data_IF_378267766422
#
_entry.id   IF_378267766422
#
_cell.length_a   1.000
_cell.length_b   1.000
_cell.length_c   1.000
_cell.angle_alpha   90.00
_cell.angle_beta   90.00
_cell.angle_gamma   90.00
#
_symmetry.space_group_name_H-M   'P 1'
#
loop_
_entity.id
_entity.type
_entity.pdbx_description
1 polymer ?
#
# COMPACT_ATOMS: atom_id res chain seq x y z
N UNK A 1 -10.97 -5.28 -26.07
CA UNK A 1 -9.05 -4.23 -26.43
C UNK A 1 -9.43 -4.26 -27.64
N UNK A 2 -8.78 -3.29 -28.28
CA UNK A 2 -8.74 -3.60 -29.86
C UNK A 2 -8.09 -4.98 -30.46
N UNK A 3 -6.45 -5.30 -29.47
CA UNK A 3 -6.31 -6.42 -29.74
C UNK A 3 -7.19 -7.78 -29.84
N UNK A 4 -8.29 -8.11 -28.49
CA UNK A 4 -9.22 -8.90 -28.86
C UNK A 4 -10.38 -8.77 -30.26
N UNK A 5 -10.59 -7.90 -30.72
CA UNK A 5 -11.73 -7.64 -31.89
C UNK A 5 -10.87 -7.95 -33.06
N UNK A 6 -9.34 -7.78 -32.99
CA UNK A 6 -8.61 -8.49 -34.10
C UNK A 6 -8.40 -9.46 -34.28
N UNK A 7 -8.47 -10.64 -32.77
CA UNK A 7 -8.10 -11.76 -32.62
C UNK A 7 -9.22 -12.72 -32.03
N UNK A 8 -10.01 -13.50 -32.86
CA UNK A 8 -11.00 -14.28 -32.29
C UNK A 8 -11.06 -15.50 -33.09
N UNK A 9 -11.14 -16.68 -32.75
CA UNK A 9 -11.31 -17.58 -31.63
C UNK A 9 -10.02 -18.26 -30.68
N UNK A 10 -9.77 -18.18 -29.53
CA UNK A 10 -7.96 -18.58 -29.06
C UNK A 10 -7.88 -20.11 -29.62
N UNK A 11 -6.54 -20.17 -30.49
CA UNK A 11 -5.82 -20.90 -30.48
C UNK A 11 -4.69 -21.08 -29.48
N UNK A 12 -4.31 -19.67 -28.99
CA UNK A 12 -3.52 -19.75 -27.79
C UNK A 12 -3.69 -18.50 -27.05
N UNK A 13 -3.40 -18.80 -25.98
CA UNK A 13 -3.86 -17.56 -25.26
C UNK A 13 -2.10 -16.08 -25.00
N UNK A 14 -3.12 -15.21 -24.57
CA UNK A 14 -2.38 -13.60 -24.91
C UNK A 14 -1.10 -13.77 -24.05
N UNK A 15 0.20 -13.30 -24.62
CA UNK A 15 1.34 -13.49 -23.96
C UNK A 15 1.06 -12.61 -22.20
N UNK A 16 1.84 -12.87 -20.97
CA UNK A 16 1.48 -12.26 -19.82
C UNK A 16 3.11 -11.76 -19.76
N UNK A 17 3.56 -10.69 -19.64
CA UNK A 17 4.77 -10.06 -19.30
C UNK A 17 4.72 -9.83 -18.49
N UNK A 18 5.22 -10.19 -17.18
CA UNK A 18 5.53 -9.46 -15.73
C UNK A 18 6.79 -8.68 -15.40
N UNK A 19 6.23 -7.50 -14.78
CA UNK A 19 7.05 -6.34 -14.66
C UNK A 19 7.27 -5.79 -13.44
N UNK A 20 8.71 -5.55 -12.67
CA UNK A 20 8.64 -5.01 -11.08
C UNK A 20 8.77 -3.20 -11.39
N UNK A 21 7.86 -2.63 -11.13
CA UNK A 21 8.19 -1.56 -10.51
C UNK A 21 8.64 -0.93 -9.67
N UNK A 22 9.87 -0.84 -9.02
CA UNK A 22 10.55 -0.81 -7.86
C UNK A 22 10.53 0.60 -7.49
N UNK A 23 10.75 0.91 -6.36
CA UNK A 23 11.21 2.48 -5.56
C UNK A 23 10.36 2.54 -4.23
N UNK A 24 11.37 1.44 -3.61
CA UNK A 24 11.05 1.24 -2.23
C UNK A 24 12.36 2.18 -1.29
N UNK A 25 12.46 2.13 -0.15
CA UNK A 25 13.53 2.99 0.28
C UNK A 25 14.98 2.06 0.68
N UNK A 26 14.85 0.95 0.22
CA UNK A 26 16.13 0.61 -0.15
C UNK A 26 16.64 -0.13 -1.40
N UNK A 27 17.83 -0.46 -1.49
CA UNK A 27 17.97 -1.30 -3.03
C UNK A 27 17.33 -2.63 -3.36
N UNK A 28 17.13 -2.62 -4.20
CA UNK A 28 16.46 -4.05 -4.79
C UNK A 28 17.71 -5.25 -4.54
N UNK A 29 17.03 -5.94 -4.01
CA UNK A 29 18.16 -7.05 -3.80
C UNK A 29 18.07 -8.34 -4.07
N UNK A 30 16.92 -8.93 -4.42
CA UNK A 30 15.75 -9.74 -4.77
C UNK A 30 16.09 -10.18 -6.50
N UNK A 31 16.95 -11.50 -6.78
CA UNK A 31 16.63 -12.49 -7.95
C UNK A 31 15.93 -12.01 -8.61
N UNK A 32 15.76 -11.62 -10.09
CA UNK A 32 14.64 -11.06 -11.45
C UNK A 32 14.19 -12.61 -11.32
N UNK A 33 13.95 -13.49 -11.11
CA UNK A 33 12.98 -14.60 -11.07
C UNK A 33 12.16 -15.13 -9.89
N UNK A 34 11.08 -15.48 -10.57
CA UNK A 34 9.60 -15.72 -9.63
C UNK A 34 9.85 -16.96 -8.58
N UNK A 35 10.62 -17.49 -8.59
CA UNK A 35 10.51 -18.80 -7.44
C UNK A 35 11.41 -18.20 -6.31
N UNK A 36 12.06 -17.20 -6.78
CA UNK A 36 12.75 -16.61 -5.45
C UNK A 36 11.49 -15.69 -4.47
N UNK A 37 10.69 -15.56 -4.76
CA UNK A 37 9.33 -14.94 -4.30
C UNK A 37 7.76 -15.77 -4.02
N UNK A 38 8.56 -16.82 -3.81
CA UNK A 38 7.37 -17.84 -3.88
C UNK A 38 8.06 -18.98 -2.72
N UNK A 39 6.79 -19.00 -1.67
CA UNK A 39 7.23 -19.94 -0.41
C UNK A 39 6.45 -21.18 -0.92
N UNK A 40 7.32 -22.08 -0.92
CA UNK A 40 6.98 -23.15 -1.86
C UNK A 40 7.64 -24.57 -0.80
N UNK A 41 6.85 -26.03 -0.65
CA UNK A 41 7.72 -27.14 0.07
C UNK A 41 8.43 -28.15 -0.94
N UNK A 42 9.53 -28.66 -0.77
CA UNK A 42 10.68 -28.99 -1.24
C UNK A 42 10.26 -29.64 -2.16
N UNK A 43 10.49 -30.09 -3.43
CA UNK A 43 9.69 -30.57 -4.61
C UNK A 43 8.85 -30.26 -5.63
N UNK A 44 8.25 -29.00 -5.57
CA UNK A 44 7.06 -28.83 -6.00
C UNK A 44 7.74 -27.67 -7.07
N UNK A 45 8.95 -27.33 -6.92
CA UNK A 45 9.38 -26.47 -7.69
C UNK A 45 9.21 -26.92 -9.56
N UNK A 46 9.18 -27.88 -9.97
CA UNK A 46 8.74 -28.48 -11.26
C UNK A 46 7.28 -28.27 -11.62
N UNK A 47 6.56 -28.09 -10.58
CA UNK A 47 4.96 -27.72 -10.94
C UNK A 47 4.91 -26.05 -11.02
N UNK A 48 5.58 -25.62 -10.31
CA UNK A 48 5.62 -23.82 -10.26
C UNK A 48 6.08 -23.23 -11.56
N UNK A 49 5.44 -22.09 -11.77
CA UNK A 49 5.78 -21.24 -13.02
C UNK A 49 7.39 -20.58 -12.16
N UNK A 50 8.23 -20.34 -13.08
CA UNK A 50 9.66 -19.81 -12.83
C UNK A 50 9.70 -18.84 -14.20
N UNK A 51 9.29 -17.93 -14.42
CA UNK A 51 9.44 -16.32 -15.35
C UNK A 51 10.57 -16.11 -14.83
N UNK A 52 11.48 -15.15 -15.88
CA UNK A 52 12.48 -13.58 -15.47
C UNK A 52 11.51 -13.42 -15.88
N UNK A 53 11.35 -11.60 -15.08
CA UNK A 53 11.37 -10.35 -15.18
C UNK A 53 11.91 -9.04 -14.59
N UNK A 54 11.38 -8.48 -15.94
CA UNK A 54 12.67 -6.88 -15.77
C UNK A 54 11.89 -6.31 -14.75
N UNK A 55 13.12 -5.94 -14.01
CA UNK A 55 12.70 -4.61 -12.40
C UNK A 55 13.17 -3.82 -13.21
N UNK A 56 12.86 -2.31 -12.86
CA UNK A 56 12.93 -0.96 -13.06
C UNK A 56 13.22 -0.33 -11.46
N UNK A 57 14.42 -0.75 -10.96
CA UNK A 57 14.35 0.24 -9.62
C UNK A 57 14.68 1.34 -10.03
N UNK A 58 13.75 2.64 -9.55
CA UNK A 58 14.17 4.17 -10.06
C UNK A 58 15.57 4.67 -8.68
N UNK A 59 15.85 3.80 -7.93
CA UNK A 59 16.51 4.19 -7.08
C UNK A 59 17.74 3.97 -7.67
N UNK A 60 18.39 3.10 -9.03
CA UNK A 60 19.37 3.08 -9.83
C UNK A 60 19.33 4.15 -10.64
N UNK A 61 17.98 4.99 -11.18
CA UNK A 61 18.36 5.83 -12.15
C UNK A 61 18.24 7.03 -11.54
N UNK A 62 19.60 7.93 -12.66
CA UNK A 62 19.76 9.42 -12.72
C UNK A 62 18.27 9.92 -12.84
N UNK A 63 18.20 11.00 -11.85
CA UNK A 63 17.02 11.82 -11.66
C UNK A 63 16.92 12.37 -13.35
N UNK A 64 17.69 13.16 -13.85
CA UNK A 64 17.62 13.48 -15.53
C UNK A 64 17.69 12.50 -16.31
N UNK A 65 16.93 10.70 -15.80
CA UNK A 65 16.95 9.66 -17.36
C UNK A 65 15.38 8.97 -16.83
N UNK A 66 14.86 9.82 -16.01
CA UNK A 66 13.34 9.51 -15.13
C UNK A 66 12.49 9.54 -16.22
N UNK A 67 12.29 10.80 -16.95
CA UNK A 67 11.09 10.80 -18.12
C UNK A 67 11.93 12.05 -18.91
N UNK A 68 11.58 12.38 -20.08
CA UNK A 68 11.41 13.54 -20.84
C UNK A 68 9.89 14.53 -20.96
N UNK A 69 8.94 13.41 -20.69
CA UNK A 69 7.66 13.82 -20.33
C UNK A 69 7.77 14.55 -18.94
N UNK A 70 7.45 16.03 -18.85
CA UNK A 70 7.43 16.74 -17.35
C UNK A 70 6.33 15.96 -16.39
N UNK A 71 5.31 15.35 -16.75
CA UNK A 71 4.43 15.29 -15.50
C UNK A 71 4.80 14.15 -14.91
N UNK A 72 5.47 13.34 -16.23
CA UNK A 72 5.62 11.84 -15.65
C UNK A 72 7.01 12.15 -15.02
N UNK A 73 7.73 12.84 -15.26
CA UNK A 73 9.16 13.28 -14.65
C UNK A 73 9.14 13.66 -13.13
N UNK A 74 7.73 14.10 -12.89
CA UNK A 74 7.77 14.85 -11.16
C UNK A 74 7.40 14.12 -10.48
N UNK A 75 5.95 12.67 -11.33
CA UNK A 75 5.71 11.49 -10.80
C UNK A 75 6.80 10.92 -10.10
N UNK A 76 7.46 10.10 -11.13
CA UNK A 76 8.64 9.37 -11.31
C UNK A 76 9.44 9.68 -9.98
N UNK A 77 9.95 11.06 -9.72
CA UNK A 77 10.95 11.79 -8.91
C UNK A 77 10.30 11.63 -7.46
N UNK A 78 9.18 12.11 -7.12
CA UNK A 78 8.27 12.06 -6.06
C UNK A 78 8.62 10.30 -5.53
N UNK A 79 7.79 9.59 -6.51
CA UNK A 79 8.11 8.04 -6.15
C UNK A 79 9.08 7.74 -5.22
N UNK A 80 10.35 8.17 -6.04
CA UNK A 80 11.82 7.82 -6.03
C UNK A 80 12.23 7.41 -4.46
N UNK A 81 11.90 9.03 -4.59
CA UNK A 81 12.07 9.83 -2.96
C UNK A 81 11.30 9.86 -1.86
N UNK A 82 9.84 9.59 -2.03
CA UNK A 82 9.33 9.39 -0.85
C UNK A 82 9.43 8.48 -0.02
N UNK A 83 9.86 7.25 -0.82
CA UNK A 83 10.47 6.24 0.49
C UNK A 83 11.81 6.42 0.97
N UNK A 84 12.73 7.26 0.83
CA UNK A 84 13.85 7.56 1.43
C UNK A 84 14.01 9.25 2.22
N UNK A 85 13.57 8.82 3.45
CA UNK A 85 13.80 10.00 4.47
C UNK A 85 14.53 10.86 4.48
N UNK A 86 16.24 10.05 4.49
CA UNK A 86 17.13 11.14 4.56
C UNK A 86 17.42 11.91 3.25
N UNK A 87 16.90 11.57 2.14
CA UNK A 87 17.33 11.98 0.66
C UNK A 87 16.06 13.45 0.44
N UNK A 88 15.11 12.81 1.08
CA UNK A 88 13.89 14.03 0.72
C UNK A 88 14.26 15.55 0.77
N UNK A 89 15.00 16.23 1.74
CA UNK A 89 15.13 17.17 2.13
C UNK A 89 16.11 17.70 0.60
N UNK A 90 17.08 17.09 0.52
CA UNK A 90 17.92 17.16 -0.56
C UNK A 90 16.92 17.67 -1.79
N UNK A 91 15.95 16.77 -1.88
CA UNK A 91 15.60 16.77 -3.55
C UNK A 91 14.30 17.98 -3.68
N UNK A 92 13.80 18.72 -2.00
CA UNK A 92 12.98 19.02 -2.37
C UNK A 92 12.78 20.52 -3.39
N UNK A 93 14.06 20.80 -3.58
CA UNK A 93 14.00 22.38 -3.97
C UNK A 93 13.68 21.59 -5.89
N UNK A 94 14.58 20.31 -6.17
CA UNK A 94 14.51 19.91 -7.32
C UNK A 94 12.88 19.58 -7.58
N UNK A 95 11.34 18.99 -7.04
CA UNK A 95 10.66 19.11 -6.49
C UNK A 95 9.78 20.18 -6.82
N UNK A 96 10.51 21.05 -6.42
CA UNK A 96 9.68 22.38 -6.89
C UNK A 96 9.66 22.64 -7.98
N UNK A 97 10.81 22.58 -8.73
CA UNK A 97 11.19 23.13 -9.97
C UNK A 97 10.52 22.07 -10.90
N UNK A 98 10.34 20.73 -10.58
CA UNK A 98 9.94 19.99 -11.16
C UNK A 98 8.18 20.73 -11.61
N UNK A 99 7.72 20.94 -10.38
CA UNK A 99 6.38 21.03 -10.04
C UNK A 99 5.58 22.51 -10.70
N UNK A 100 6.70 23.44 -10.78
CA UNK A 100 6.79 24.58 -11.36
C UNK A 100 6.86 24.40 -12.90
N UNK A 101 7.16 23.68 -13.27
CA UNK A 101 7.03 23.03 -14.69
C UNK A 101 5.94 22.08 -14.69
N UNK A 102 5.09 21.61 -14.12
CA UNK A 102 4.06 20.81 -13.84
C UNK A 102 3.02 20.94 -12.70
N UNK A 103 2.35 22.34 -12.89
CA UNK A 103 1.85 23.01 -11.68
C UNK A 103 0.44 21.82 -11.55
N UNK A 104 -0.39 21.36 -12.93
CA UNK A 104 -1.03 20.87 -12.57
C UNK A 104 -1.14 19.00 -11.92
N UNK A 105 0.63 18.64 -11.59
CA UNK A 105 0.35 17.20 -10.93
C UNK A 105 0.47 17.91 -9.36
N UNK A 106 0.85 18.80 -9.43
CA UNK A 106 0.91 19.48 -7.50
C UNK A 106 0.20 18.61 -6.68
N UNK A 107 -1.41 18.67 -6.79
CA UNK A 107 -2.13 17.87 -6.20
C UNK A 107 -2.34 16.46 -6.23
N UNK A 108 -2.41 15.54 -7.47
CA UNK A 108 -1.53 14.51 -7.60
C UNK A 108 -0.46 14.19 -6.37
N UNK A 109 0.41 14.64 -6.75
CA UNK A 109 1.93 14.30 -6.25
C UNK A 109 1.60 14.74 -4.69
N UNK A 110 0.92 15.73 -3.76
CA UNK A 110 1.20 16.53 -2.79
C UNK A 110 -0.07 14.70 -2.21
N UNK A 111 -0.92 14.35 -2.67
CA UNK A 111 -1.69 13.42 -1.74
C UNK A 111 -1.16 12.14 -1.82
N UNK A 112 -0.26 11.71 -2.82
CA UNK A 112 0.91 10.73 -2.57
C UNK A 112 1.56 10.94 -1.52
N UNK A 113 2.38 12.05 -1.43
CA UNK A 113 3.20 12.32 -0.07
C UNK A 113 2.20 12.13 1.23
N UNK A 114 1.27 13.18 1.47
CA UNK A 114 -0.03 12.55 2.31
C UNK A 114 -0.30 11.14 2.52
N UNK A 115 -0.79 10.24 1.75
CA UNK A 115 -0.65 9.18 1.81
C UNK A 115 0.30 8.18 2.34
N UNK A 116 1.45 8.70 1.21
CA UNK A 116 2.47 7.60 1.27
C UNK A 116 3.09 7.63 2.63
N UNK A 117 3.24 8.81 3.77
CA UNK A 117 3.94 9.11 4.41
C UNK A 117 3.52 9.51 5.46
N UNK A 118 3.03 9.27 6.56
CA UNK A 118 2.94 9.78 7.93
C UNK A 118 3.81 11.21 8.57
N UNK A 119 4.87 11.19 8.20
CA UNK A 119 5.72 12.12 8.48
C UNK A 119 5.99 13.27 7.33
N UNK A 120 5.28 13.71 6.00
CA UNK A 120 5.43 15.02 5.50
C UNK A 120 4.97 15.78 6.43
N UNK A 121 5.72 17.02 7.09
CA UNK A 121 5.47 17.17 8.02
C UNK A 121 4.61 18.72 7.04
N UNK A 122 3.73 19.27 7.64
CA UNK A 122 2.37 20.28 7.59
C UNK A 122 3.04 21.40 6.99
N UNK A 123 4.77 21.74 7.40
CA UNK A 123 5.28 23.25 7.06
C UNK A 123 6.09 22.49 5.68
N UNK A 124 6.62 21.54 5.24
CA UNK A 124 6.66 21.21 3.53
C UNK A 124 5.68 21.19 2.57
N UNK A 125 4.30 20.74 3.04
CA UNK A 125 3.43 20.60 1.85
C UNK A 125 3.00 22.01 1.79
N UNK A 126 2.78 23.15 2.92
CA UNK A 126 2.62 24.64 2.72
C UNK A 126 3.61 25.00 1.96
N UNK A 127 5.04 25.12 2.22
CA UNK A 127 5.83 25.43 1.72
C UNK A 127 6.01 25.10 0.13
N UNK A 128 5.92 23.64 -0.40
CA UNK A 128 5.67 23.44 -1.75
C UNK A 128 4.78 24.38 -2.38
N UNK A 129 3.36 24.12 -2.10
CA UNK A 129 1.89 24.77 -2.34
C UNK A 129 2.31 26.40 -2.73
N UNK A 130 3.09 27.15 -1.40
CA UNK A 130 3.40 28.74 -1.97
C UNK A 130 4.19 28.90 -3.28
N UNK A 131 5.39 28.13 -3.18
CA UNK A 131 6.25 28.09 -3.98
C UNK A 131 5.80 27.69 -5.51
N UNK A 132 4.75 26.99 -5.61
CA UNK A 132 4.18 26.53 -6.75
C UNK A 132 3.39 27.36 -7.76
N UNK A 133 1.57 27.27 -6.82
CA UNK A 133 0.85 27.63 -6.88
C UNK A 133 0.19 28.69 -5.36
N UNK A 134 0.68 29.57 -5.45
CA UNK A 134 0.51 30.66 -4.36
C UNK A 134 -1.03 31.19 -3.98
N UNK A 135 -1.65 31.00 -5.50
CA UNK A 135 -2.86 31.60 -5.67
C UNK A 135 -4.36 30.00 -5.06
N UNK A 136 -3.84 28.93 -4.95
CA UNK A 136 -4.66 27.60 -4.87
C UNK A 136 -4.22 27.78 -2.89
N UNK A 137 -3.62 28.16 -2.46
CA UNK A 137 -3.01 27.86 -1.40
C UNK A 137 -4.32 27.51 -0.46
N UNK A 138 -4.72 28.09 0.14
CA UNK A 138 -5.84 28.17 1.32
C UNK A 138 -7.27 27.27 0.40
N UNK A 139 -8.13 27.44 -0.60
CA UNK A 139 -8.17 26.00 -1.05
C UNK A 139 -7.14 24.64 -0.81
N UNK A 140 -6.35 24.37 -1.48
CA UNK A 140 -5.89 23.33 -1.72
C UNK A 140 -5.47 22.91 0.26
N UNK A 141 -4.93 23.73 0.78
CA UNK A 141 -4.89 23.62 2.55
C UNK A 141 -5.96 22.95 3.24
N UNK A 142 -7.07 23.59 3.01
CA UNK A 142 -8.85 22.95 3.31
C UNK A 142 -8.95 21.76 2.91
N UNK A 143 -8.80 21.57 1.90
CA UNK A 143 -9.33 20.32 0.57
C UNK A 143 -8.44 19.39 1.87
N UNK A 144 -6.68 19.53 2.10
CA UNK A 144 -6.11 18.16 2.49
C UNK A 144 -6.17 18.30 4.10
N UNK A 145 -6.88 19.42 5.24
CA UNK A 145 -6.84 19.36 6.45
C UNK A 145 -8.31 18.56 6.53
N UNK A 146 -8.96 18.23 5.50
CA UNK A 146 -10.38 17.83 5.47
C UNK A 146 -10.03 16.51 4.98
N UNK A 147 -9.52 15.95 3.97
CA UNK A 147 -9.61 14.91 3.43
C UNK A 147 -8.52 13.95 4.56
N UNK A 148 -7.32 14.44 5.44
CA UNK A 148 -6.61 13.98 6.02
C UNK A 148 -7.82 13.41 7.20
N UNK A 149 -8.50 14.72 7.83
CA UNK A 149 -9.71 14.08 8.99
C UNK A 149 -10.33 13.38 8.79
N UNK A 150 -10.98 12.83 7.15
CA UNK A 150 -12.06 12.24 6.97
C UNK A 150 -11.44 11.39 7.28
N UNK A 151 -10.06 10.52 6.37
CA UNK A 151 -9.32 9.21 6.35
C UNK A 151 -9.31 8.85 7.89
N UNK A 152 -8.25 9.39 8.77
CA UNK A 152 -7.75 9.32 9.78
C UNK A 152 -9.46 9.08 11.00
N UNK A 153 -10.25 9.97 10.89
CA UNK A 153 -12.00 9.28 11.42
C UNK A 153 -12.33 7.87 10.82
N UNK A 154 -12.09 7.70 9.92
CA UNK A 154 -12.60 6.26 9.05
C UNK A 154 -11.77 5.51 9.97
N UNK A 155 -10.42 5.27 9.81
CA UNK A 155 -9.65 4.48 10.49
C UNK A 155 -9.96 3.96 11.47
N UNK A 156 -9.93 5.26 12.29
CA UNK A 156 -10.18 5.18 13.92
C UNK A 156 -11.98 4.15 13.94
N UNK A 157 -12.78 4.72 13.15
CA UNK A 157 -13.76 4.09 13.45
C UNK A 157 -13.72 2.22 13.13
N UNK A 158 -13.04 1.87 11.95
CA UNK A 158 -13.03 0.76 11.54
C UNK A 158 -12.03 0.10 12.52
N UNK A 159 -11.10 0.48 13.35
CA UNK A 159 -10.06 -0.13 14.58
C UNK A 159 -10.91 -0.02 15.26
N UNK A 160 -11.68 1.03 15.96
CA UNK A 160 -12.86 0.79 16.78
C UNK A 160 -13.87 -0.29 16.35
N UNK A 161 -14.47 -0.47 15.41
CA UNK A 161 -15.83 -1.78 15.10
C UNK A 161 -14.70 -2.94 15.01
N UNK A 162 -13.50 -3.35 14.97
CA UNK A 162 -12.88 -4.59 14.96
C UNK A 162 -12.73 -4.84 16.18
N UNK A 163 -11.62 -3.39 17.70
CA UNK A 163 -11.80 -3.97 18.36
C UNK A 163 -12.90 -4.60 19.33
N UNK A 164 -14.13 -3.41 19.02
CA UNK A 164 -15.38 -3.73 19.39
C UNK A 164 -16.16 -5.30 19.29
N UNK A 165 -15.73 -6.21 18.20
CA UNK A 165 -16.09 -7.05 18.07
C UNK A 165 -15.20 -7.87 18.24
N UNK A 166 -13.72 -8.10 18.48
CA UNK A 166 -12.69 -8.62 19.15
C UNK A 166 -12.77 -8.84 20.62
N UNK A 167 -13.38 -7.78 20.97
CA UNK A 167 -13.42 -7.63 22.99
C UNK A 167 -14.93 -8.59 23.05
N UNK A 168 -16.36 -8.19 22.07
CA UNK A 168 -17.36 -8.99 22.25
C UNK A 168 -16.91 -10.42 21.78
N UNK A 169 -15.94 -11.00 21.37
CA UNK A 169 -15.45 -12.12 21.18
C UNK A 169 -15.42 -12.52 22.19
N UNK A 170 -14.16 -12.16 22.65
CA UNK A 170 -13.37 -12.47 23.94
C UNK A 170 -14.34 -12.51 25.05
N UNK A 171 -15.19 -12.16 25.33
CA UNK A 171 -16.09 -12.05 26.43
C UNK A 171 -17.15 -13.26 26.03
N UNK A 172 -17.55 -13.53 24.62
CA UNK A 172 -18.11 -14.45 24.83
C UNK A 172 -17.72 -16.22 24.90
N UNK A 173 -16.58 -16.34 24.17
CA UNK A 173 -15.72 -17.38 24.60
C UNK A 173 -15.08 -17.35 26.37
N UNK A 174 -14.92 -16.54 26.70
CA UNK A 174 -14.60 -16.43 28.05
C UNK A 174 -15.33 -17.22 28.97
N UNK A 175 -17.46 -16.41 28.57
CA UNK A 175 -18.15 -17.04 29.09
C UNK A 175 -18.70 -18.40 29.00
N UNK A 176 -18.17 -18.99 27.54
CA UNK A 176 -18.97 -20.16 27.50
C UNK A 176 -17.71 -21.08 28.07
N UNK A 177 -16.42 -21.25 27.43
CA UNK A 177 -15.47 -22.03 27.50
C UNK A 177 -14.04 -21.55 29.07
N UNK A 178 -14.48 -21.10 30.11
CA UNK A 178 -13.75 -20.07 30.98
C UNK A 178 -12.52 -19.65 30.54
N UNK A 179 -11.64 -18.46 31.32
CA UNK A 179 -10.71 -17.79 30.94
C UNK A 179 -9.53 -18.23 29.95
N UNK A 180 -9.65 -17.42 28.71
CA UNK A 180 -9.17 -17.86 27.72
C UNK A 180 -7.29 -17.60 27.93
N UNK A 181 -6.31 -18.15 27.35
CA UNK A 181 -5.51 -18.22 27.86
C UNK A 181 -4.83 -16.76 26.77
N UNK A 182 -3.73 -16.33 26.96
CA UNK A 182 -3.36 -14.63 26.57
C UNK A 182 -3.58 -14.97 25.02
N UNK A 183 -2.63 -15.96 24.39
CA UNK A 183 -2.00 -16.28 23.12
C UNK A 183 -3.90 -16.28 22.21
N UNK A 184 -4.90 -16.83 22.93
CA UNK A 184 -6.29 -16.63 22.33
C UNK A 184 -6.42 -15.19 21.99
N UNK A 185 -6.54 -14.65 23.46
CA UNK A 185 -7.10 -13.13 23.32
C UNK A 185 -6.04 -12.42 22.19
N UNK A 186 -4.84 -12.24 22.20
CA UNK A 186 -4.12 -11.79 20.96
C UNK A 186 -3.91 -12.26 20.12
N UNK A 187 -4.22 -13.18 19.24
CA UNK A 187 -4.39 -13.81 18.62
C UNK A 187 -5.99 -13.40 17.91
N UNK A 188 -6.82 -13.24 18.67
CA UNK A 188 -8.48 -12.54 18.46
C UNK A 188 -8.43 -11.17 17.56
N UNK A 189 -7.37 -10.38 18.72
CA UNK A 189 -7.32 -8.73 18.63
C UNK A 189 -6.52 -8.43 17.18
N UNK A 190 -5.25 -9.49 16.99
CA UNK A 190 -5.13 -9.47 15.48
C UNK A 190 -5.26 -10.19 14.66
N UNK A 191 -6.51 -10.85 14.45
CA UNK A 191 -7.21 -11.25 13.05
C UNK A 191 -7.89 -10.56 12.55
N UNK A 192 -8.26 -10.40 11.69
CA UNK A 192 -9.34 -9.47 10.51
C UNK A 192 -10.62 -9.62 10.70
N UNK A 193 -11.10 -8.72 10.09
CA UNK A 193 -12.84 -8.96 10.71
C UNK A 193 -13.50 -9.94 10.15
N UNK A 194 -12.85 -10.67 9.25
CA UNK A 194 -13.85 -12.14 8.14
C UNK A 194 -13.57 -12.72 9.77
N UNK A 195 -12.30 -13.36 9.41
CA UNK A 195 -12.02 -14.32 10.65
C UNK A 195 -13.07 -14.24 11.92
N UNK A 196 -12.96 -12.76 12.89
CA UNK A 196 -13.54 -12.73 13.80
C UNK A 196 -15.12 -12.74 13.76
N UNK A 197 -15.31 -12.64 12.31
CA UNK A 197 -17.11 -12.89 12.49
C UNK A 197 -17.41 -14.30 12.05
N UNK A 198 -16.63 -15.18 11.37
CA UNK A 198 -16.22 -16.36 11.43
C UNK A 198 -16.25 -17.38 12.94
N UNK A 199 -15.37 -17.10 13.68
CA UNK A 199 -15.69 -17.74 14.71
C UNK A 199 -16.89 -17.02 15.76
N UNK A 200 -17.31 -15.95 15.86
CA UNK A 200 -18.51 -15.54 16.31
C UNK A 200 -19.61 -16.21 15.90
N UNK A 201 -19.75 -16.65 14.39
CA UNK A 201 -20.84 -17.94 13.81
C UNK A 201 -20.51 -19.60 14.89
N UNK A 202 -19.22 -19.50 14.50
CA UNK A 202 -19.43 -20.63 15.26
C UNK A 202 -19.23 -21.20 16.88
N UNK A 203 -19.22 -19.94 17.34
CA UNK A 203 -19.14 -19.83 19.03
C UNK A 203 -20.84 -20.41 19.09
N UNK A 204 -21.62 -20.39 18.11
CA UNK A 204 -22.80 -21.11 18.63
C UNK A 204 -23.23 -22.32 18.72
N UNK A 205 -22.38 -23.28 17.57
CA UNK A 205 -22.90 -24.61 17.50
C UNK A 205 -21.41 -25.32 18.35
N UNK A 206 -19.87 -24.82 18.06
CA UNK A 206 -18.56 -25.12 18.73
C UNK A 206 -18.61 -26.10 20.10
N UNK A 207 -18.34 -27.31 19.95
CA UNK A 207 -18.16 -27.81 21.76
C UNK A 207 -17.13 -27.60 22.71
N UNK A 208 -15.89 -26.97 22.02
CA UNK A 208 -14.85 -26.33 22.32
C UNK A 208 -14.08 -25.46 21.70
N UNK A 209 -13.18 -25.02 21.90
CA UNK A 209 -12.16 -23.86 21.84
C UNK A 209 -11.62 -24.18 20.18
N UNK A 210 -10.95 -25.38 19.87
CA UNK A 210 -10.57 -26.14 19.00
C UNK A 210 -11.63 -25.69 18.00
N UNK A 211 -12.61 -26.31 18.21
CA UNK A 211 -13.59 -26.28 17.02
C UNK A 211 -13.90 -24.82 16.80
N UNK A 212 -14.15 -24.06 17.43
CA UNK A 212 -14.06 -21.89 17.09
C UNK A 212 -13.08 -22.26 15.96
N UNK A 213 -11.77 -22.04 16.20
CA UNK A 213 -10.61 -21.59 15.75
C UNK A 213 -10.26 -22.79 14.27
N UNK A 214 -10.88 -23.74 14.37
CA UNK A 214 -10.25 -24.83 13.10
C UNK A 214 -10.19 -23.77 11.49
N UNK A 215 -9.20 -23.77 10.90
CA UNK A 215 -9.44 -22.90 9.42
C UNK A 215 -10.64 -23.58 8.19
#
# INVERSE_FOLDING_TARGET
KEWEKENTPWKRLPAIVPFVFYHGATEWKIPNEFLHLVDTEEGWEPYLLNFQFPVMDLGKLPDRQLSEDRRLHVRLLVMKYATREEEQEAIKEELIKGLKNAPEELRTVLYYLAQTYVRYDKETIKEIIQKVQPEEFDTMMSQFARDITKTARQEAFQKGMQEGEATLLVRQLSRRFHPLPNEITERIYAADPNAIGMWADRILDARSLDEVFVE
#
